data_IF_755936525664
#
_entry.id   IF_755936525664
#
_cell.length_a   1.000
_cell.length_b   1.000
_cell.length_c   1.000
_cell.angle_alpha   90.00
_cell.angle_beta   90.00
_cell.angle_gamma   90.00
#
_symmetry.space_group_name_H-M   'P 1'
#
loop_
_entity.id
_entity.type
_entity.pdbx_description
1 polymer ?
#
# COMPACT_ATOMS: atom_id res chain seq x y z
N UNK A 1 -14.61 25.95 15.91
CA UNK A 1 -13.37 24.59 15.58
C UNK A 1 -12.85 25.30 14.31
N UNK A 2 -11.39 26.01 14.54
CA UNK A 2 -10.93 26.88 13.47
C UNK A 2 -10.64 26.05 12.32
N UNK A 3 -10.81 26.51 11.17
CA UNK A 3 -10.63 25.79 9.96
C UNK A 3 -9.39 24.81 9.85
N UNK A 4 -8.21 25.54 10.00
CA UNK A 4 -7.23 24.95 10.28
C UNK A 4 -6.65 23.78 10.69
N UNK A 5 -7.55 23.29 11.71
CA UNK A 5 -7.44 21.79 12.34
C UNK A 5 -8.01 21.00 11.12
N UNK A 6 -8.65 21.30 11.01
CA UNK A 6 -10.14 20.68 9.80
C UNK A 6 -8.75 20.47 8.73
N UNK A 7 -8.14 21.27 7.76
CA UNK A 7 -6.99 21.24 6.84
C UNK A 7 -5.68 20.63 7.60
N UNK A 8 -5.67 20.63 8.45
CA UNK A 8 -4.13 19.50 9.19
C UNK A 8 -4.28 18.32 9.36
N UNK A 9 -5.70 17.89 9.41
CA UNK A 9 -6.22 16.41 9.84
C UNK A 9 -6.23 15.94 8.58
N UNK A 10 -6.97 16.96 7.03
CA UNK A 10 -6.70 16.21 5.88
C UNK A 10 -5.51 16.06 5.24
N UNK A 11 -4.68 17.14 5.18
CA UNK A 11 -3.20 16.81 5.03
C UNK A 11 -2.39 15.91 5.51
N UNK A 12 -2.70 15.57 6.89
CA UNK A 12 -2.17 14.06 7.33
C UNK A 12 -2.35 12.57 6.62
N UNK A 13 -3.57 13.11 6.51
CA UNK A 13 -4.26 11.55 6.00
C UNK A 13 -4.30 11.90 4.83
N UNK A 14 -4.06 12.40 3.45
CA UNK A 14 -3.93 12.78 2.59
C UNK A 14 -2.16 12.26 2.33
N UNK A 15 -0.84 12.62 3.18
CA UNK A 15 0.22 12.16 3.11
C UNK A 15 0.36 10.45 3.69
N UNK A 16 -0.43 9.90 4.17
CA UNK A 16 -1.08 8.42 5.03
C UNK A 16 -1.37 7.64 3.86
N UNK A 17 -2.30 8.12 3.57
CA UNK A 17 -3.13 7.59 1.96
C UNK A 17 -2.77 7.23 0.49
N UNK A 18 -1.91 8.92 0.41
CA UNK A 18 -0.77 8.77 -1.21
C UNK A 18 0.79 8.53 -0.99
N UNK A 19 1.00 8.34 0.27
CA UNK A 19 2.50 7.97 0.85
C UNK A 19 2.57 6.50 -0.32
N UNK A 20 2.12 5.43 0.02
CA UNK A 20 1.85 4.51 -0.61
C UNK A 20 0.30 3.95 -1.38
N UNK A 21 0.70 3.12 -2.09
CA UNK A 21 -0.16 2.72 -2.85
C UNK A 21 -0.27 1.48 -3.50
N UNK A 22 -1.32 0.33 -3.12
CA UNK A 22 -1.14 -1.21 -3.74
C UNK A 22 -1.56 -1.38 -5.23
N UNK A 23 -0.58 -2.27 -6.52
CA UNK A 23 -0.81 -2.33 -7.40
C UNK A 23 -0.96 -3.52 -7.57
N UNK A 24 -1.86 -3.82 -8.56
CA UNK A 24 -1.41 -5.67 -8.97
C UNK A 24 -1.27 -5.86 -10.22
N UNK A 25 -0.69 -6.38 -10.67
CA UNK A 25 0.15 -6.99 -12.38
C UNK A 25 -0.34 -8.25 -12.30
N UNK A 26 -0.59 -8.47 -13.69
CA UNK A 26 -0.52 -9.49 -14.24
C UNK A 26 -0.01 -9.95 -15.08
N UNK A 27 1.48 -10.93 -15.05
CA UNK A 27 2.48 -11.45 -15.31
C UNK A 27 2.87 -12.58 -15.58
N UNK A 28 2.45 -13.47 -15.03
CA UNK A 28 3.26 -14.92 -14.77
C UNK A 28 2.38 -16.19 -15.18
N UNK A 29 2.64 -17.23 -14.88
CA UNK A 29 2.20 -18.12 -15.46
C UNK A 29 0.97 -18.52 -14.71
N UNK A 30 -0.09 -19.42 -15.05
CA UNK A 30 -1.34 -19.87 -14.76
C UNK A 30 -0.63 -20.97 -14.07
N UNK A 31 -1.31 -21.28 -12.75
CA UNK A 31 -2.63 -21.05 -12.37
C UNK A 31 -2.67 -19.67 -11.37
N UNK A 32 -1.31 -19.46 -11.19
CA UNK A 32 -0.96 -18.17 -10.00
C UNK A 32 -0.04 -16.28 -10.87
N UNK A 33 -1.31 -15.99 -11.70
CA UNK A 33 -0.46 -15.05 -12.56
C UNK A 33 -0.43 -13.24 -12.12
N UNK A 34 -0.89 -13.59 -11.01
CA UNK A 34 -1.30 -12.26 -10.24
C UNK A 34 -0.07 -11.96 -9.25
N UNK A 35 0.60 -10.81 -8.97
CA UNK A 35 1.24 -10.29 -8.24
C UNK A 35 0.97 -8.97 -7.37
N UNK A 36 1.45 -8.77 -5.87
CA UNK A 36 1.09 -6.88 -5.98
C UNK A 36 2.32 -6.22 -5.57
N UNK A 37 2.60 -5.28 -5.94
CA UNK A 37 3.47 -4.36 -5.92
C UNK A 37 3.30 -3.33 -4.96
N UNK A 38 4.01 -2.28 -3.90
CA UNK A 38 3.93 -1.48 -3.17
C UNK A 38 4.50 -0.29 -3.59
N UNK A 39 4.34 1.13 -3.99
CA UNK A 39 4.81 1.89 -4.63
C UNK A 39 4.62 3.08 -3.63
N UNK A 40 5.23 3.75 -3.24
CA UNK A 40 5.32 5.18 -2.80
C UNK A 40 5.18 6.51 -3.30
N UNK A 41 3.61 6.97 -3.26
CA UNK A 41 3.67 7.61 -3.38
C UNK A 41 2.91 8.52 -5.03
N UNK A 42 4.32 9.67 -5.16
CA UNK A 42 4.11 10.18 -6.65
C UNK A 42 5.15 9.32 -7.79
N UNK A 43 6.16 8.34 -6.52
CA UNK A 43 7.40 7.85 -6.98
C UNK A 43 7.13 6.99 -8.06
N UNK A 44 7.54 6.11 -8.76
CA UNK A 44 7.33 4.98 -9.38
C UNK A 44 8.00 4.01 -8.40
N UNK A 45 9.11 4.49 -7.26
CA UNK A 45 9.75 3.43 -6.48
C UNK A 45 9.17 2.35 -5.52
N UNK A 46 9.53 0.90 -6.41
CA UNK A 46 8.58 0.18 -5.72
C UNK A 46 9.54 0.04 -4.48
N UNK A 47 8.42 0.19 -2.92
CA UNK A 47 9.06 -0.65 -1.73
C UNK A 47 9.18 -1.83 -1.23
N UNK A 48 7.80 -2.44 -1.97
CA UNK A 48 7.69 -3.53 -1.80
C UNK A 48 7.05 -4.67 -2.82
N UNK A 49 7.43 -5.78 -2.83
CA UNK A 49 6.80 -6.98 -3.74
C UNK A 49 6.47 -8.08 -3.08
N UNK A 50 5.35 -8.68 -3.87
CA UNK A 50 5.40 -10.35 -3.58
C UNK A 50 6.01 -11.01 -3.48
N UNK A 51 6.53 -11.77 -2.97
CA UNK A 51 7.41 -12.95 -2.83
C UNK A 51 6.38 -14.27 -3.70
N UNK A 52 5.32 -14.20 -3.41
CA UNK A 52 4.26 -15.19 -4.13
C UNK A 52 3.54 -14.70 -5.09
N UNK A 53 2.83 -15.24 -5.78
CA UNK A 53 2.13 -15.06 -6.51
C UNK A 53 0.40 -15.71 -6.20
N UNK A 54 -0.40 -15.12 -6.79
CA UNK A 54 -1.99 -15.00 -6.48
C UNK A 54 -2.69 -15.94 -8.15
N UNK A 55 -3.80 -16.30 -7.28
CA UNK A 55 -4.54 -16.90 -8.55
C UNK A 55 -5.83 -16.08 -9.06
N UNK A 56 -5.80 -14.55 -7.96
CA UNK A 56 -6.96 -14.08 -8.82
C UNK A 56 -6.36 -13.03 -8.55
N UNK A 57 -7.15 -11.32 -8.88
CA UNK A 57 -6.39 -9.87 -8.61
C UNK A 57 -6.92 -10.15 -7.01
N UNK A 58 -8.22 -10.44 -7.08
CA UNK A 58 -8.87 -9.62 -5.81
C UNK A 58 -7.51 -10.38 -4.67
N UNK A 59 -7.42 -11.29 -4.55
CA UNK A 59 -6.26 -12.65 -3.38
C UNK A 59 -5.19 -11.94 -3.48
N UNK A 60 -4.35 -11.17 -4.52
CA UNK A 60 -3.15 -10.40 -4.90
C UNK A 60 -3.49 -8.90 -4.33
N UNK A 61 -4.18 -8.43 -4.39
CA UNK A 61 -4.71 -6.76 -4.11
C UNK A 61 -4.86 -7.19 -2.14
N UNK A 62 -5.49 -8.08 -1.93
CA UNK A 62 -5.93 -8.50 -0.16
C UNK A 62 -4.97 -8.66 0.36
N UNK A 63 -3.69 -9.35 -0.18
CA UNK A 63 -2.43 -9.43 0.26
C UNK A 63 -1.31 -8.16 0.29
N UNK A 64 -1.85 -7.53 -0.74
CA UNK A 64 -1.11 -6.31 -0.79
C UNK A 64 -1.29 -5.29 -0.05
N UNK A 65 -2.63 -5.45 0.19
CA UNK A 65 -3.55 -4.17 1.13
C UNK A 65 -2.63 -4.39 2.61
N UNK A 66 -2.71 -6.09 2.92
CA UNK A 66 -2.15 -6.92 3.96
C UNK A 66 -0.96 -5.71 4.54
N UNK A 67 -0.55 -6.09 3.46
CA UNK A 67 1.36 -5.71 3.31
C UNK A 67 1.74 -4.22 3.67
N UNK A 68 0.52 -3.17 2.60
CA UNK A 68 0.76 -1.91 3.01
C UNK A 68 0.65 -2.00 4.20
N UNK A 69 -0.89 -2.53 5.09
CA UNK A 69 -0.65 -1.85 6.35
C UNK A 69 0.27 -2.79 7.44
N UNK A 70 1.14 -3.41 7.22
CA UNK A 70 2.20 -3.47 7.68
C UNK A 70 3.70 -2.90 7.89
N UNK A 71 3.61 -2.41 6.95
CA UNK A 71 4.54 -1.06 6.74
C UNK A 71 3.94 0.32 6.96
N UNK A 72 2.88 0.55 7.46
CA UNK A 72 2.20 1.99 7.86
C UNK A 72 2.51 2.04 9.56
N UNK A 73 1.89 0.47 9.89
CA UNK A 73 2.29 -0.03 11.21
C UNK A 73 3.65 -0.04 11.46
N UNK A 74 4.70 -0.61 11.00
CA UNK A 74 5.62 -0.30 11.11
C UNK A 74 6.61 1.10 11.12
N UNK A 75 6.19 1.57 10.21
CA UNK A 75 6.35 3.24 10.26
C UNK A 75 6.00 4.01 11.55
N UNK A 76 5.11 3.60 12.23
CA UNK A 76 4.75 4.73 13.63
C UNK A 76 5.47 4.42 14.57
N UNK A 77 5.67 5.59 15.09
CA UNK A 77 6.76 5.03 16.48
C UNK A 77 6.40 4.29 17.57
N UNK A 78 6.34 3.09 17.76
CA UNK A 78 6.08 2.19 18.84
C UNK A 78 6.01 3.39 20.25
N UNK A 79 4.93 3.35 21.33
CA UNK A 79 5.40 3.32 22.61
C UNK A 79 5.97 2.25 23.43
N UNK A 80 7.28 2.62 23.61
CA UNK A 80 7.70 1.52 24.55
C UNK A 80 7.67 1.95 25.70
#
# INVERSE_FOLDING_TARGET
>A
MPLWDAWIIKHIYWMVDKALRVEVRRGGALPTPYRWEIYRGMDRSCVERSLHRYPSEQAAREAGMQAMARLINSARPRKS
#
